data_IF_964284150767
#
_entry.id   IF_964284150767
#
_cell.length_a   1.000
_cell.length_b   1.000
_cell.length_c   1.000
_cell.angle_alpha   90.00
_cell.angle_beta   90.00
_cell.angle_gamma   90.00
#
_symmetry.space_group_name_H-M   'P 1'
#
loop_
_entity.id
_entity.type
_entity.pdbx_description
1 polymer ?
#
# COMPACT_ATOMS: atom_id res chain seq x y z
N UNK A 1 31.14 3.56 11.53
CA UNK A 1 30.52 4.85 12.53
C UNK A 1 29.27 5.37 11.81
N UNK A 2 28.16 5.07 12.55
CA UNK A 2 26.60 5.61 12.19
C UNK A 2 27.04 7.49 12.30
N UNK A 3 26.56 8.41 11.54
CA UNK A 3 26.11 9.18 11.22
C UNK A 3 25.24 9.78 12.13
N UNK A 4 25.88 10.93 13.00
CA UNK A 4 24.82 10.97 14.19
C UNK A 4 23.91 12.02 13.51
N UNK A 5 22.92 11.65 13.61
CA UNK A 5 21.32 12.68 13.33
C UNK A 5 21.71 14.12 13.64
N UNK A 6 21.60 14.99 13.63
CA UNK A 6 21.30 16.42 14.24
C UNK A 6 19.92 16.51 14.91
N UNK A 7 19.90 16.50 15.69
CA UNK A 7 18.68 17.06 16.74
C UNK A 7 17.69 18.06 16.02
N UNK A 8 16.36 17.59 15.86
CA UNK A 8 15.72 17.83 14.92
C UNK A 8 14.28 18.38 16.05
N UNK A 9 13.01 18.94 15.23
CA UNK A 9 11.87 19.81 16.07
C UNK A 9 10.58 19.20 14.58
N UNK A 10 9.70 18.62 15.04
CA UNK A 10 8.61 17.45 14.44
C UNK A 10 7.88 19.04 13.81
N UNK A 11 7.66 19.43 12.63
CA UNK A 11 6.32 20.13 12.09
C UNK A 11 5.40 19.86 12.65
N UNK A 12 5.06 19.24 13.38
CA UNK A 12 3.57 18.94 14.02
C UNK A 12 3.32 19.64 15.16
N UNK A 13 4.30 19.32 16.32
CA UNK A 13 4.42 20.25 17.60
C UNK A 13 5.96 21.09 17.92
N UNK A 14 5.83 21.94 17.72
CA UNK A 14 7.15 23.06 17.85
C UNK A 14 7.81 23.37 19.31
N UNK A 15 7.22 22.33 20.18
CA UNK A 15 7.64 22.52 21.93
C UNK A 15 8.20 21.17 22.16
N UNK A 16 8.32 20.05 21.09
CA UNK A 16 9.10 18.98 20.77
C UNK A 16 10.68 19.08 20.27
N UNK A 17 11.20 18.06 20.96
CA UNK A 17 12.70 18.59 20.59
C UNK A 17 13.31 16.67 20.44
N UNK A 18 13.13 16.34 19.37
CA UNK A 18 14.01 15.14 18.60
C UNK A 18 15.52 14.84 19.10
N UNK A 19 16.21 14.22 19.52
CA UNK A 19 17.63 13.73 19.39
C UNK A 19 17.72 12.48 19.89
N UNK A 20 18.86 11.92 18.89
CA UNK A 20 19.04 10.44 18.84
C UNK A 20 20.14 9.82 20.03
N UNK A 21 19.31 9.25 20.82
CA UNK A 21 20.22 8.62 22.05
C UNK A 21 20.61 7.38 21.65
N UNK A 22 22.13 7.27 22.10
CA UNK A 22 22.81 5.88 21.88
C UNK A 22 22.01 4.83 23.35
N UNK A 23 21.18 5.51 24.18
CA UNK A 23 20.52 4.87 25.08
C UNK A 23 19.24 3.62 24.26
N UNK A 24 19.18 2.71 25.43
CA UNK A 24 18.31 1.95 24.74
C UNK A 24 17.10 2.13 25.32
N UNK A 25 16.59 2.84 25.18
CA UNK A 25 14.81 3.18 25.44
C UNK A 25 13.73 2.15 25.16
N UNK A 26 12.99 2.35 25.78
CA UNK A 26 11.66 1.02 25.69
C UNK A 26 10.31 1.73 25.29
N UNK A 27 11.03 3.40 24.54
CA UNK A 27 9.46 4.07 23.94
C UNK A 27 9.60 3.91 22.40
N UNK A 28 8.85 3.75 21.65
CA UNK A 28 8.60 3.68 20.23
C UNK A 28 9.35 5.09 19.42
N UNK A 29 10.16 5.57 19.78
CA UNK A 29 10.69 7.13 18.97
C UNK A 29 10.19 7.08 17.33
N UNK A 30 10.78 6.24 16.97
CA UNK A 30 10.90 5.61 15.45
C UNK A 30 9.30 6.72 15.13
N UNK A 31 7.80 6.48 15.48
CA UNK A 31 6.72 6.72 15.62
C UNK A 31 6.82 8.16 15.13
N UNK A 32 7.78 9.08 15.84
CA UNK A 32 7.76 10.72 15.30
C UNK A 32 8.53 10.67 13.92
N UNK A 33 9.24 10.21 13.38
CA UNK A 33 10.04 10.07 12.45
C UNK A 33 8.76 9.64 10.97
N UNK A 34 8.44 8.62 11.79
CA UNK A 34 7.17 8.43 10.54
C UNK A 34 6.04 8.70 10.71
N UNK A 35 5.29 9.68 11.52
CA UNK A 35 4.91 11.27 11.70
C UNK A 35 5.20 12.02 10.69
N UNK A 36 6.40 12.59 10.42
CA UNK A 36 6.55 13.67 10.35
C UNK A 36 6.93 13.36 8.63
N UNK A 37 6.99 12.03 8.12
CA UNK A 37 7.10 11.51 6.75
C UNK A 37 5.41 11.21 6.45
N UNK A 38 4.53 11.21 7.28
CA UNK A 38 3.75 10.68 6.95
C UNK A 38 2.24 12.08 6.93
N UNK A 39 3.17 13.24 7.48
CA UNK A 39 1.93 14.38 7.42
C UNK A 39 3.19 15.24 6.38
N UNK A 40 4.31 15.00 5.70
CA UNK A 40 5.04 15.22 4.72
C UNK A 40 4.55 14.83 3.44
N UNK A 41 3.84 13.58 3.35
CA UNK A 41 3.15 12.47 2.02
C UNK A 41 1.68 13.68 2.01
N UNK A 42 1.06 14.30 2.48
CA UNK A 42 -0.28 14.82 2.62
C UNK A 42 -1.32 13.41 2.20
N UNK A 43 -1.11 12.35 2.64
CA UNK A 43 -1.76 11.40 2.64
C UNK A 43 -3.32 11.64 3.77
N UNK A 44 -3.09 12.27 4.67
CA UNK A 44 -3.75 11.76 5.66
C UNK A 44 -4.63 12.92 5.30
N UNK A 45 -4.41 14.19 4.56
CA UNK A 45 -4.99 14.87 4.25
C UNK A 45 -6.02 14.75 3.13
N UNK A 46 -5.49 13.86 2.24
CA UNK A 46 -5.94 13.73 1.02
C UNK A 46 -7.23 12.54 1.07
N UNK A 47 -6.55 11.32 2.65
CA UNK A 47 -7.95 10.81 3.08
C UNK A 47 -9.31 11.06 3.52
N UNK A 48 -8.72 12.56 4.44
CA UNK A 48 -9.84 13.03 5.13
C UNK A 48 -11.07 14.15 4.19
N UNK A 49 -10.51 14.79 3.14
CA UNK A 49 -10.53 15.35 2.01
C UNK A 49 -11.69 14.40 0.91
N UNK A 50 -11.44 13.64 1.09
CA UNK A 50 -11.95 12.31 0.08
C UNK A 50 -13.38 11.18 0.68
N UNK A 51 -12.88 11.06 2.11
CA UNK A 51 -13.81 10.12 2.56
C UNK A 51 -14.84 10.44 3.32
N UNK A 52 -16.21 9.93 3.30
CA UNK A 52 -17.36 10.54 3.44
C UNK A 52 -17.57 9.84 4.77
N UNK A 53 -17.46 10.64 6.24
CA UNK A 53 -17.83 10.30 7.50
C UNK A 53 -19.08 10.87 7.91
N UNK A 54 -19.69 9.74 7.94
CA UNK A 54 -21.05 9.83 8.31
C UNK A 54 -21.42 9.87 9.85
N UNK A 55 -20.50 10.34 10.96
CA UNK A 55 -20.44 10.40 12.21
C UNK A 55 -21.12 11.62 12.68
N UNK A 56 -21.93 12.24 13.52
CA UNK A 56 -22.62 13.05 13.84
C UNK A 56 -22.05 14.28 14.62
N UNK A 57 -21.27 15.20 13.64
CA UNK A 57 -20.18 16.44 14.16
C UNK A 57 -20.15 16.31 15.85
N UNK A 58 -21.65 16.81 16.25
CA UNK A 58 -21.19 16.95 17.62
C UNK A 58 -21.02 15.70 18.74
N UNK A 59 -20.46 14.69 18.01
CA UNK A 59 -20.26 13.38 18.79
C UNK A 59 -18.87 12.54 18.52
N UNK A 60 -17.90 13.55 17.58
CA UNK A 60 -16.73 13.34 17.42
C UNK A 60 -16.02 13.79 18.65
N UNK A 61 -15.48 12.30 18.90
CA UNK A 61 -14.59 12.69 20.28
C UNK A 61 -12.99 13.07 19.72
N UNK A 62 -13.06 11.90 18.45
CA UNK A 62 -11.47 11.91 17.63
C UNK A 62 -11.88 12.43 16.42
N UNK A 63 -10.80 13.34 15.77
CA UNK A 63 -11.03 13.40 14.52
C UNK A 63 -10.41 12.09 13.32
N UNK A 64 -10.70 12.41 12.30
CA UNK A 64 -10.71 11.49 11.38
C UNK A 64 -9.09 11.23 11.06
N UNK A 65 -8.10 12.40 10.89
CA UNK A 65 -6.84 12.38 10.71
C UNK A 65 -6.24 11.50 11.72
N UNK A 66 -6.58 11.72 13.11
CA UNK A 66 -6.04 10.98 14.51
C UNK A 66 -6.41 9.91 14.40
N UNK A 67 -7.54 8.68 13.98
CA UNK A 67 -7.65 8.00 13.59
C UNK A 67 -7.02 6.93 13.05
N UNK A 68 -6.99 7.85 11.76
CA UNK A 68 -6.10 7.49 10.26
C UNK A 68 -4.20 7.28 10.30
N UNK A 69 -4.55 8.51 11.03
CA UNK A 69 -2.73 8.48 11.67
C UNK A 69 -2.23 7.35 12.92
N UNK A 70 -2.99 7.26 13.61
CA UNK A 70 -3.21 5.60 14.91
C UNK A 70 -2.72 4.74 13.97
N UNK A 71 -3.79 4.41 12.96
CA UNK A 71 -3.94 3.25 12.67
C UNK A 71 -2.61 2.64 11.82
N UNK A 72 -2.29 4.16 10.91
CA UNK A 72 -1.11 3.95 9.68
C UNK A 72 0.31 3.75 10.61
N UNK A 73 0.54 4.60 11.68
CA UNK A 73 1.51 4.26 12.49
C UNK A 73 1.80 3.61 13.26
N UNK A 74 0.32 2.64 14.06
CA UNK A 74 0.61 1.64 14.40
C UNK A 74 1.11 0.50 13.74
N UNK A 75 0.30 0.30 12.77
CA UNK A 75 0.99 -0.99 11.96
C UNK A 75 2.46 -0.40 11.22
N UNK A 76 2.72 0.84 10.54
CA UNK A 76 4.27 0.88 10.16
C UNK A 76 5.25 0.84 11.57
N UNK A 77 4.66 0.65 12.35
CA UNK A 77 5.69 0.29 13.92
C UNK A 77 5.74 -0.96 14.32
N UNK A 78 4.78 -2.04 13.38
CA UNK A 78 4.89 -3.35 13.56
C UNK A 78 3.35 -3.80 14.69
N UNK A 79 2.72 -2.78 15.05
CA UNK A 79 1.91 -3.31 15.55
C UNK A 79 0.46 -3.90 15.32
N UNK A 80 0.64 -4.80 14.85
CA UNK A 80 -0.57 -5.31 13.95
C UNK A 80 -2.12 -5.58 14.68
N UNK A 81 -2.25 -6.05 15.54
CA UNK A 81 -3.48 -6.27 16.36
C UNK A 81 -3.75 -4.82 16.46
N UNK A 82 -5.42 -4.75 16.77
CA UNK A 82 -6.16 -3.87 16.70
C UNK A 82 -6.12 -3.21 18.40
N UNK A 83 -5.75 -4.43 19.12
CA UNK A 83 -5.97 -4.57 20.85
C UNK A 83 -4.65 -4.07 21.15
N UNK A 84 -3.63 -3.80 20.53
CA UNK A 84 -2.38 -2.84 21.03
C UNK A 84 -2.36 -1.60 21.15
N UNK A 85 -3.89 -1.25 20.31
CA UNK A 85 -4.49 -0.09 20.55
C UNK A 85 -4.33 0.94 22.14
N UNK A 86 -4.90 -0.40 22.92
CA UNK A 86 -5.36 0.34 24.25
C UNK A 86 -4.21 0.30 24.93
N UNK A 87 -3.12 -0.10 24.61
CA UNK A 87 -1.87 -0.23 25.71
C UNK A 87 -0.80 1.04 24.74
N UNK A 88 -0.98 0.81 23.87
CA UNK A 88 0.13 2.59 23.16
C UNK A 88 -0.68 3.60 23.25
N UNK A 89 -2.31 3.70 23.69
CA UNK A 89 -2.65 5.21 23.72
C UNK A 89 -2.34 5.86 25.27
N UNK A 90 -1.79 4.79 25.59
CA UNK A 90 -1.07 5.19 27.30
C UNK A 90 0.15 5.88 27.40
N UNK A 91 0.69 5.70 25.72
CA UNK A 91 2.13 6.15 25.90
C UNK A 91 2.46 7.33 25.61
N UNK A 92 2.98 8.51 26.15
CA UNK A 92 2.99 9.88 25.92
C UNK A 92 3.24 9.64 24.46
N UNK A 93 4.62 8.92 23.95
CA UNK A 93 5.04 8.90 22.58
C UNK A 93 3.57 8.76 21.41
N UNK A 94 3.15 8.43 21.70
CA UNK A 94 2.25 7.43 20.64
C UNK A 94 1.09 8.47 20.68
N UNK A 95 0.57 9.65 22.01
CA UNK A 95 -0.31 10.51 22.27
C UNK A 95 0.25 11.36 21.67
N UNK A 96 1.43 12.36 21.47
CA UNK A 96 1.58 13.00 20.84
C UNK A 96 1.92 12.70 19.13
N UNK A 97 2.11 11.46 18.84
CA UNK A 97 2.77 11.22 17.24
C UNK A 97 1.16 10.59 16.91
N UNK A 98 0.20 10.36 17.70
CA UNK A 98 -1.26 10.44 16.77
C UNK A 98 -2.05 11.75 17.38
N UNK A 99 -1.68 12.26 17.35
CA UNK A 99 -2.65 13.85 17.96
C UNK A 99 -2.85 14.84 16.54
N UNK A 100 -3.44 15.39 16.64
CA UNK A 100 -4.06 16.61 15.82
C UNK A 100 -3.30 18.10 16.63
N UNK A 101 -2.74 17.92 17.47
CA UNK A 101 -1.58 18.69 18.15
C UNK A 101 -0.61 19.44 17.19
N UNK A 102 -0.56 20.69 17.26
CA UNK A 102 0.54 20.99 16.09
C UNK A 102 1.10 22.68 16.78
N UNK A 103 2.18 22.59 16.85
CA UNK A 103 2.87 24.38 16.75
C UNK A 103 3.15 23.87 18.45
N UNK A 104 2.53 24.87 19.57
CA UNK A 104 2.68 24.96 20.75
C UNK A 104 1.24 24.93 21.48
N UNK A 105 0.48 23.66 20.52
CA UNK A 105 -0.53 23.44 21.03
C UNK A 105 -0.61 22.17 22.47
N UNK A 106 -0.90 22.75 23.56
CA UNK A 106 -1.17 21.46 24.60
C UNK A 106 -1.50 20.44 23.90
N UNK A 107 -1.14 19.01 24.74
CA UNK A 107 -1.55 17.91 24.06
C UNK A 107 -2.96 17.21 24.49
N UNK A 108 -3.78 16.75 24.06
CA UNK A 108 -5.01 16.32 24.28
C UNK A 108 -4.41 14.56 24.93
N UNK A 109 -4.91 14.35 26.10
CA UNK A 109 -4.22 12.87 26.21
C UNK A 109 -5.14 11.97 26.09
N UNK A 110 -6.63 11.73 25.31
CA UNK A 110 -7.25 11.07 24.70
C UNK A 110 -7.19 10.87 23.54
N UNK A 111 -6.49 9.30 23.11
CA UNK A 111 -6.37 8.78 21.94
C UNK A 111 -7.84 7.80 21.42
N UNK A 112 -7.98 7.27 20.34
CA UNK A 112 -8.72 6.69 19.86
C UNK A 112 -8.44 5.03 20.42
N UNK A 113 -9.43 4.47 21.10
CA UNK A 113 -9.70 3.11 21.50
C UNK A 113 -9.87 1.80 20.11
N UNK A 114 -9.20 1.05 20.59
CA UNK A 114 -9.52 0.07 19.54
C UNK A 114 -11.23 -0.45 19.07
N UNK A 115 -12.13 -0.30 19.34
CA UNK A 115 -13.31 -0.30 19.08
C UNK A 115 -13.33 1.19 18.23
N UNK A 116 -12.97 1.89 18.63
CA UNK A 116 -12.82 3.28 17.59
C UNK A 116 -11.89 3.07 16.22
N UNK A 117 -10.94 2.18 16.30
CA UNK A 117 -10.48 1.92 15.26
C UNK A 117 -11.01 0.65 14.54
N UNK A 118 -11.76 0.31 15.26
CA UNK A 118 -12.95 -1.21 14.46
C UNK A 118 -13.51 -0.06 13.70
N UNK A 119 -14.52 0.47 13.83
CA UNK A 119 -15.53 1.17 13.29
C UNK A 119 -15.06 1.80 11.85
N UNK A 120 -13.60 2.48 12.13
CA UNK A 120 -12.69 3.26 11.21
C UNK A 120 -12.38 2.17 10.19
N UNK A 121 -11.99 1.34 10.22
CA UNK A 121 -11.67 0.51 9.18
C UNK A 121 -13.00 -0.33 8.42
N UNK A 122 -14.27 -0.41 9.23
CA UNK A 122 -15.53 -0.46 8.77
C UNK A 122 -15.84 0.55 7.75
N UNK A 123 -15.78 1.92 8.17
CA UNK A 123 -16.06 2.87 7.30
C UNK A 123 -14.80 2.91 6.27
N UNK A 124 -13.74 2.83 5.88
CA UNK A 124 -12.84 2.67 4.88
C UNK A 124 -13.30 1.40 3.86
N UNK A 125 -13.53 0.38 4.74
CA UNK A 125 -14.30 -1.03 3.67
C UNK A 125 -15.60 -0.62 3.07
N UNK A 126 -16.12 0.64 3.12
CA UNK A 126 -17.37 0.78 2.83
C UNK A 126 -17.12 1.42 0.83
N UNK A 127 -18.06 1.19 0.26
CA UNK A 127 -17.91 1.29 -1.19
C UNK A 127 -17.85 2.73 -1.58
N UNK A 128 -18.56 3.77 -1.03
CA UNK A 128 -18.60 4.71 -1.19
C UNK A 128 -16.93 5.95 -0.55
N UNK A 129 -15.97 4.95 0.09
CA UNK A 129 -14.88 5.41 0.73
C UNK A 129 -13.74 4.14 0.01
N UNK A 130 -13.85 3.66 -0.62
CA UNK A 130 -13.13 2.58 -1.01
C UNK A 130 -12.24 3.66 -1.98
N UNK A 131 -12.73 4.42 -3.21
CA UNK A 131 -11.76 5.28 -3.83
C UNK A 131 -11.12 6.20 -3.10
N UNK A 132 -11.87 6.69 -2.16
CA UNK A 132 -10.52 7.89 -1.10
C UNK A 132 -9.68 7.04 -0.87
N UNK A 133 -9.53 5.59 -0.61
CA UNK A 133 -8.85 5.01 -0.03
C UNK A 133 -7.80 5.03 -1.19
N UNK A 134 -7.74 4.64 -2.45
CA UNK A 134 -7.00 4.15 -3.22
C UNK A 134 -6.38 5.56 -3.60
N UNK A 135 -7.23 6.99 -3.41
CA UNK A 135 -6.82 8.47 -3.65
C UNK A 135 -5.51 8.45 -2.74
N UNK A 136 -5.81 7.78 -1.44
CA UNK A 136 -4.45 8.26 -0.48
C UNK A 136 -3.22 7.30 -1.23
N UNK A 137 -3.63 6.06 -1.46
CA UNK A 137 -2.48 5.44 -1.89
C UNK A 137 -1.94 5.84 -3.39
N UNK A 138 -2.41 6.43 -4.01
CA UNK A 138 -1.81 7.48 -5.10
C UNK A 138 -1.13 8.44 -5.03
N UNK A 139 -1.69 9.53 -4.02
CA UNK A 139 -1.07 10.18 -2.89
C UNK A 139 0.08 9.94 -2.80
N UNK A 140 0.30 9.12 -2.08
CA UNK A 140 1.66 8.50 -1.39
C UNK A 140 2.57 8.00 -2.21
N UNK A 141 2.26 7.23 -3.18
CA UNK A 141 3.02 7.21 -4.37
C UNK A 141 3.88 8.22 -4.91
N UNK A 142 2.72 9.49 -5.65
CA UNK A 142 3.30 10.35 -6.73
C UNK A 142 4.30 11.34 -5.50
N UNK A 143 3.79 11.34 -3.88
CA UNK A 143 4.98 12.00 -3.09
C UNK A 143 6.41 11.19 -3.03
N UNK A 144 6.41 10.03 -3.12
CA UNK A 144 7.56 8.77 -2.39
C UNK A 144 8.15 9.26 -3.89
N UNK A 145 7.77 9.08 -5.35
CA UNK A 145 8.26 9.11 -6.32
C UNK A 145 9.33 10.37 -6.55
N UNK A 146 8.57 11.85 -6.37
CA UNK A 146 9.12 12.67 -6.48
C UNK A 146 10.26 13.19 -5.39
N UNK A 147 10.15 12.32 -4.31
CA UNK A 147 11.26 12.55 -3.18
C UNK A 147 12.39 11.76 -3.63
N UNK A 148 12.51 10.51 -3.76
CA UNK A 148 13.24 9.51 -4.50
C UNK A 148 13.86 10.23 -6.23
N UNK A 149 13.84 11.14 -6.52
CA UNK A 149 14.10 11.55 -7.97
C UNK A 149 14.21 13.13 -7.52
N UNK A 150 14.30 13.56 -6.95
CA UNK A 150 14.91 15.06 -6.54
C UNK A 150 14.02 15.79 -7.48
N UNK A 151 12.82 15.81 -7.55
CA UNK A 151 11.57 16.33 -8.02
C UNK A 151 11.49 16.29 -9.42
N UNK A 152 12.37 14.77 -9.95
CA UNK A 152 12.12 14.96 -11.20
C UNK A 152 10.58 13.81 -11.00
N UNK A 153 9.80 13.86 -12.22
CA UNK A 153 9.11 12.96 -12.69
C UNK A 153 9.58 11.19 -13.41
N UNK A 154 9.35 10.19 -13.07
CA UNK A 154 9.37 9.40 -13.94
C UNK A 154 8.49 9.09 -15.02
N UNK A 155 9.55 9.43 -16.37
CA UNK A 155 8.91 9.18 -17.48
C UNK A 155 8.11 7.66 -18.08
N UNK A 156 8.11 6.89 -17.34
CA UNK A 156 7.95 5.53 -17.52
C UNK A 156 8.18 4.61 -16.18
N UNK A 157 6.71 3.89 -15.82
CA UNK A 157 6.93 3.47 -14.75
C UNK A 157 6.07 1.77 -15.08
N UNK A 158 6.56 0.69 -14.41
CA UNK A 158 6.00 -0.36 -14.46
C UNK A 158 4.64 -0.88 -13.43
N UNK A 159 3.95 -1.15 -13.55
CA UNK A 159 2.23 -1.78 -12.93
C UNK A 159 2.59 -3.30 -12.93
N UNK A 160 2.97 -3.99 -11.77
CA UNK A 160 2.73 -5.53 -11.49
C UNK A 160 1.60 -5.70 -11.05
N UNK A 161 0.83 -6.71 -11.56
CA UNK A 161 0.07 -7.20 -11.12
C UNK A 161 -0.53 -8.62 -10.59
N UNK A 162 -0.39 -8.98 -9.44
CA UNK A 162 -0.70 -9.82 -8.95
C UNK A 162 -1.86 -10.85 -8.10
N UNK A 163 -2.56 -12.23 -8.11
CA UNK A 163 -3.14 -12.17 -7.30
C UNK A 163 -2.77 -12.83 -5.51
N UNK A 164 -3.39 -12.18 -4.71
CA UNK A 164 -2.91 -12.24 -3.18
C UNK A 164 -3.85 -12.99 -3.11
N UNK A 165 -3.64 -14.68 -2.41
CA UNK A 165 -4.61 -15.37 -1.69
C UNK A 165 -4.78 -14.79 -0.07
N UNK A 166 -6.09 -14.33 0.46
CA UNK A 166 -6.17 -14.24 1.40
C UNK A 166 -6.63 -15.34 2.65
N UNK A 167 -6.33 -16.01 3.25
CA UNK A 167 -6.44 -17.22 4.19
C UNK A 167 -7.78 -16.47 5.63
N UNK A 168 -8.94 -17.44 5.44
CA UNK A 168 -10.45 -17.02 6.14
C UNK A 168 -10.09 -17.75 7.05
N UNK A 169 -10.50 -16.83 8.53
CA UNK A 169 -10.63 -18.02 9.52
C UNK A 169 -12.27 -17.61 9.87
N UNK A 170 -13.31 -18.98 9.81
CA UNK A 170 -14.57 -18.58 9.92
C UNK A 170 -15.12 -18.55 8.65
N UNK A 171 -16.16 -17.89 8.97
CA UNK A 171 -17.41 -17.86 7.04
C UNK A 171 -17.87 -16.37 7.63
N UNK A 172 -16.92 -16.09 6.84
CA UNK A 172 -17.20 -14.61 5.93
C UNK A 172 -17.76 -14.46 4.69
N UNK A 173 -18.83 -13.40 4.27
CA UNK A 173 -19.53 -13.42 3.04
C UNK A 173 -18.27 -13.30 2.15
N UNK A 174 -18.84 -13.99 0.80
CA UNK A 174 -17.74 -14.18 -0.21
C UNK A 174 -16.74 -15.35 -0.27
N UNK A 175 -16.06 -15.14 1.09
CA UNK A 175 -14.99 -16.37 1.12
C UNK A 175 -15.55 -17.65 0.66
N UNK A 176 -14.26 -18.67 -0.33
CA UNK A 176 -14.57 -20.14 -0.60
C UNK A 176 -13.37 -20.55 -0.08
N UNK A 177 -14.01 -22.19 -0.18
CA UNK A 177 -12.49 -23.12 -0.20
C UNK A 177 -12.01 -23.15 -1.78
N UNK A 178 -11.01 -22.77 -1.35
CA UNK A 178 -9.75 -22.91 -2.84
C UNK A 178 -8.81 -24.33 -2.62
N UNK A 179 -9.34 -25.27 -3.49
CA UNK A 179 -8.44 -26.58 -3.45
C UNK A 179 -7.09 -26.71 -3.56
N UNK A 180 -6.50 -25.59 -4.09
CA UNK A 180 -5.24 -25.31 -4.27
C UNK A 180 -4.53 -25.03 -2.62
N UNK A 181 -4.89 -24.26 -2.25
CA UNK A 181 -4.84 -23.93 -0.80
C UNK A 181 -5.21 -24.28 0.08
N UNK A 182 -6.11 -25.31 0.21
CA UNK A 182 -6.41 -26.06 1.05
C UNK A 182 -7.18 -25.52 2.81
N UNK A 183 -7.68 -24.39 2.25
CA UNK A 183 -8.28 -23.32 2.96
C UNK A 183 -9.17 -22.46 2.22
N UNK A 184 -9.99 -22.12 3.30
CA UNK A 184 -11.11 -20.84 2.71
C UNK A 184 -10.58 -19.64 2.63
N UNK A 185 -10.60 -18.77 1.28
CA UNK A 185 -9.73 -17.83 1.43
C UNK A 185 -10.49 -16.90 0.66
N UNK A 186 -10.01 -15.04 0.50
CA UNK A 186 -10.29 -14.32 -0.95
C UNK A 186 -9.40 -14.42 -1.57
N UNK A 187 -9.81 -14.12 -2.89
CA UNK A 187 -9.00 -14.26 -4.27
C UNK A 187 -8.83 -12.24 -4.53
N UNK A 188 -7.85 -11.42 -3.46
CA UNK A 188 -7.94 -10.13 -4.16
C UNK A 188 -6.96 -10.17 -5.57
N UNK A 189 -7.05 -8.77 -6.19
CA UNK A 189 -5.74 -8.48 -7.12
C UNK A 189 -5.43 -7.28 -6.27
N UNK A 190 -4.19 -7.23 -6.45
CA UNK A 190 -2.85 -6.19 -5.64
C UNK A 190 -2.57 -5.48 -7.23
N UNK A 191 -2.10 -4.72 -7.20
CA UNK A 191 -1.29 -3.80 -8.35
C UNK A 191 -0.05 -3.10 -7.44
N UNK A 192 1.00 -2.99 -7.35
CA UNK A 192 2.27 -2.73 -6.93
C UNK A 192 3.08 -2.57 -8.26
N UNK A 193 3.73 -1.04 -8.04
CA UNK A 193 4.86 -0.09 -8.75
C UNK A 193 6.65 -0.74 -8.90
N UNK A 194 6.90 -1.83 -9.77
CA UNK A 194 8.12 -2.04 -9.88
C UNK A 194 9.03 -1.76 -9.46
N UNK A 195 9.36 -0.31 -9.59
CA UNK A 195 10.36 0.58 -9.42
C UNK A 195 10.35 0.80 -7.96
N UNK A 196 9.48 1.11 -7.27
CA UNK A 196 9.24 0.89 -5.47
C UNK A 196 9.24 0.14 -4.64
N UNK A 197 7.96 -0.97 -5.12
CA UNK A 197 7.46 -1.39 -4.58
C UNK A 197 5.91 -1.30 -3.79
N UNK A 198 5.38 -0.13 -3.93
CA UNK A 198 4.78 0.63 -3.24
C UNK A 198 3.80 -0.24 -3.63
N UNK A 199 2.67 -0.42 -2.94
CA UNK A 199 1.05 -0.53 -3.49
C UNK A 199 -0.03 0.44 -3.83
N UNK A 200 -0.49 0.26 -5.16
CA UNK A 200 -0.94 1.11 -6.07
C UNK A 200 -2.64 0.94 -6.03
N UNK A 201 -3.26 -0.05 -5.42
CA UNK A 201 -4.31 -0.78 -5.84
C UNK A 201 -4.59 -1.84 -5.07
N UNK A 202 -6.09 -2.30 -4.81
CA UNK A 202 -6.35 -4.10 -4.77
C UNK A 202 -8.24 -3.64 -4.86
N UNK A 203 -8.14 -4.60 -5.47
CA UNK A 203 -9.68 -5.23 -5.66
C UNK A 203 -10.06 -6.70 -5.05
N UNK A 204 -11.38 -6.22 -3.80
CA UNK A 204 -11.01 -7.46 -3.24
C UNK A 204 -11.97 -8.56 -3.97
N UNK A 205 -12.03 -9.65 -4.05
CA UNK A 205 -12.52 -10.55 -4.60
C UNK A 205 -12.95 -11.81 -4.17
N UNK A 206 -14.30 -12.52 -4.43
CA UNK A 206 -14.65 -13.90 -4.07
C UNK A 206 -13.08 -15.23 -3.93
N UNK A 207 -13.41 -16.17 -2.81
CA UNK A 207 -12.51 -16.49 -2.89
C UNK A 207 -12.44 -17.74 -3.99
N UNK A 208 -13.48 -18.07 -4.74
CA UNK A 208 -13.59 -18.85 -5.78
C UNK A 208 -13.64 -17.94 -7.47
N UNK A 209 -13.05 -16.29 -7.23
CA UNK A 209 -12.96 -15.89 -8.32
C UNK A 209 -11.69 -16.51 -9.53
N UNK A 210 -12.27 -16.46 -10.32
CA UNK A 210 -10.93 -16.73 -11.39
C UNK A 210 -9.49 -15.54 -11.23
N UNK A 211 -8.81 -16.50 -11.75
CA UNK A 211 -7.43 -15.63 -11.88
C UNK A 211 -7.04 -13.89 -12.39
N UNK A 212 -8.29 -14.10 -13.83
CA UNK A 212 -8.20 -13.11 -14.73
C UNK A 212 -9.56 -12.11 -14.63
N UNK A 213 -10.55 -12.89 -13.07
CA UNK A 213 -11.97 -12.03 -13.44
C UNK A 213 -11.75 -10.44 -13.16
N UNK A 214 -12.41 -9.95 -13.28
CA UNK A 214 -12.44 -8.38 -13.24
C UNK A 214 -11.22 -8.14 -13.76
N UNK A 215 -9.74 -7.91 -14.31
CA UNK A 215 -8.28 -7.93 -14.60
C UNK A 215 -8.65 -6.77 -15.91
N UNK A 216 -9.74 -7.18 -16.98
CA UNK A 216 -9.73 -6.63 -17.97
C UNK A 216 -10.54 -4.70 -17.56
N UNK A 217 -11.42 -4.79 -16.67
CA UNK A 217 -11.46 -3.37 -16.66
C UNK A 217 -10.72 -2.30 -15.19
N UNK A 218 -10.51 -3.63 -14.20
CA UNK A 218 -9.46 -3.16 -13.58
C UNK A 218 -8.04 -2.58 -13.60
N UNK A 219 -7.33 -3.36 -14.20
CA UNK A 219 -5.92 -2.64 -15.02
C UNK A 219 -6.32 -1.62 -15.49
N UNK A 220 -6.91 -1.66 -16.77
CA UNK A 220 -6.97 0.51 -16.88
C UNK A 220 -7.21 0.93 -16.76
N UNK A 221 -8.08 0.99 -15.97
CA UNK A 221 -8.63 2.47 -14.70
C UNK A 221 -7.53 2.43 -13.81
N UNK A 222 -6.63 1.38 -13.30
CA UNK A 222 -5.26 1.90 -12.59
C UNK A 222 -4.18 2.56 -13.41
N UNK A 223 -3.96 1.89 -14.68
CA UNK A 223 -3.14 2.67 -15.59
C UNK A 223 -3.59 3.99 -16.09
N UNK A 224 -4.75 4.04 -15.97
CA UNK A 224 -4.94 5.53 -16.33
C UNK A 224 -5.60 6.30 -15.06
N UNK A 225 -5.53 6.14 -14.35
CA UNK A 225 -4.89 7.01 -12.49
C UNK A 225 -3.97 7.09 -12.69
N UNK A 226 -2.64 6.14 -12.47
CA UNK A 226 -1.30 6.57 -12.65
C UNK A 226 -0.79 7.01 -13.37
N UNK A 227 -1.25 7.31 -15.32
CA UNK A 227 -0.94 8.32 -15.80
C UNK A 227 -1.44 9.87 -15.71
N UNK A 228 -2.51 10.09 -14.96
CA UNK A 228 -3.28 10.75 -14.77
C UNK A 228 -2.51 11.79 -13.91
N UNK A 229 -2.17 11.14 -12.44
CA UNK A 229 -1.79 11.51 -11.79
C UNK A 229 -0.06 11.30 -11.38
N UNK A 230 0.54 11.35 -12.61
CA UNK A 230 2.11 10.79 -12.45
C UNK A 230 2.94 11.53 -13.56
N UNK A 231 1.68 11.72 -14.89
CA UNK A 231 2.18 12.22 -15.97
C UNK A 231 3.67 11.34 -16.52
N UNK A 232 3.58 9.75 -16.05
CA UNK A 232 4.36 9.07 -16.72
C UNK A 232 3.64 7.85 -17.34
N UNK A 233 4.12 7.65 -18.65
CA UNK A 233 3.68 6.17 -19.55
C UNK A 233 3.96 4.91 -18.50
N UNK A 234 2.75 4.45 -18.35
CA UNK A 234 2.85 2.94 -17.49
C UNK A 234 2.05 2.05 -18.12
N UNK A 235 3.23 0.83 -18.41
CA UNK A 235 3.78 -0.50 -18.70
C UNK A 235 2.67 -1.36 -17.65
N UNK A 236 1.99 -2.38 -17.72
CA UNK A 236 1.93 -2.96 -16.87
C UNK A 236 2.71 -4.94 -17.42
N UNK A 237 2.78 -5.71 -16.07
CA UNK A 237 3.53 -6.85 -16.16
C UNK A 237 2.48 -7.99 -15.18
N UNK A 238 2.10 -8.49 -15.74
CA UNK A 238 1.22 -9.60 -15.76
C UNK A 238 1.65 -11.27 -15.96
N UNK A 239 1.28 -11.85 -14.86
CA UNK A 239 2.00 -13.52 -15.15
C UNK A 239 0.94 -14.05 -15.69
N UNK A 240 1.16 -15.12 -15.69
CA UNK A 240 -0.24 -16.34 -16.99
C UNK A 240 -0.86 -16.79 -16.51
N UNK A 241 -1.72 -16.56 -15.22
CA UNK A 241 -2.77 -16.08 -14.84
C UNK A 241 -3.71 -15.24 -15.25
N UNK A 242 -3.57 -13.93 -15.66
CA UNK A 242 -3.55 -12.46 -16.74
C UNK A 242 -3.48 -12.45 -17.60
N UNK A 243 -3.21 -13.80 -18.64
CA UNK A 243 -3.40 -13.92 -19.88
C UNK A 243 -4.19 -14.14 -20.92
N UNK A 244 -5.34 -14.04 -20.01
CA UNK A 244 -6.87 -14.17 -21.26
C UNK A 244 -6.87 -13.13 -22.26
N UNK A 245 -8.27 -13.39 -23.13
CA UNK A 245 -8.26 -13.09 -24.29
C UNK A 245 -9.04 -11.13 -23.58
N UNK A 246 -9.97 -11.59 -22.83
CA UNK A 246 -10.65 -10.49 -22.48
C UNK A 246 -9.47 -9.14 -21.57
N UNK A 247 -8.61 -9.89 -20.57
CA UNK A 247 -7.49 -8.66 -20.45
C UNK A 247 -6.53 -8.32 -21.25
N UNK A 248 -6.22 -9.38 -22.91
CA UNK A 248 -5.01 -8.34 -23.34
C UNK A 248 -5.80 -8.03 -24.50
N UNK A 249 -7.02 -7.85 -24.80
CA UNK A 249 -7.91 -7.19 -25.66
C UNK A 249 -7.88 -5.99 -24.95
N UNK A 250 -8.52 -6.20 -23.67
CA UNK A 250 -8.53 -4.18 -23.13
C UNK A 250 -7.57 -4.05 -22.65
N UNK A 251 -6.13 -4.23 -22.73
CA UNK A 251 -5.46 -3.35 -22.64
C UNK A 251 -4.64 -3.29 -24.09
N UNK A 252 -4.98 -3.93 -25.52
CA UNK A 252 -4.52 -3.31 -27.11
C UNK A 252 -5.19 -2.38 -26.96
N UNK A 253 -6.94 -2.35 -26.71
CA UNK A 253 -7.64 -1.02 -26.96
C UNK A 253 -7.14 -0.21 -26.61
N UNK A 254 -6.69 0.13 -25.72
CA UNK A 254 -6.39 0.75 -24.99
C UNK A 254 -5.01 1.41 -25.07
N UNK A 255 -4.05 0.69 -26.07
CA UNK A 255 -2.62 1.07 -26.60
C UNK A 255 -1.52 0.86 -25.24
N UNK A 256 -2.20 0.08 -24.08
CA UNK A 256 -1.48 0.01 -23.03
C UNK A 256 -0.37 -0.91 -23.10
N UNK A 257 1.42 -0.78 -23.09
CA UNK A 257 1.83 -1.44 -23.23
C UNK A 257 2.09 -2.99 -21.85
N UNK A 258 2.15 -3.66 -22.79
CA UNK A 258 2.35 -4.75 -21.59
C UNK A 258 3.23 -5.97 -21.35
N UNK A 259 3.73 -6.81 -20.51
CA UNK A 259 4.77 -7.68 -20.40
C UNK A 259 3.95 -8.80 -19.31
N UNK A 260 3.28 -9.89 -20.79
CA UNK A 260 2.53 -11.03 -20.40
C UNK A 260 3.56 -12.05 -19.95
N UNK A 261 3.44 -13.45 -19.34
CA UNK A 261 4.14 -14.78 -19.09
C UNK A 261 2.62 -15.75 -20.42
N UNK A 262 3.10 -16.29 -20.84
CA UNK A 262 1.74 -17.66 -21.26
C UNK A 262 2.18 -18.37 -20.90
N UNK A 263 0.99 -19.21 -20.41
CA UNK A 263 0.92 -20.71 -20.02
C UNK A 263 1.42 -21.45 -20.83
N UNK A 264 2.53 -21.98 -19.97
CA UNK A 264 3.65 -23.44 -20.40
C UNK A 264 2.32 -24.78 -21.14
N UNK A 265 2.39 -24.76 -22.60
CA UNK A 265 1.33 -26.20 -23.04
C UNK A 265 2.52 -26.82 -24.31
N UNK A 266 1.97 -27.87 -24.79
CA UNK A 266 3.23 -28.70 -25.41
C UNK A 266 3.49 -28.08 -26.71
N UNK A 267 2.34 -27.38 -27.31
CA UNK A 267 2.34 -26.68 -28.72
C UNK A 267 3.48 -25.12 -28.73
N UNK A 268 3.11 -24.69 -27.53
CA UNK A 268 4.45 -23.79 -27.13
C UNK A 268 5.89 -23.87 -27.13
N UNK A 269 5.90 -25.16 -25.99
CA UNK A 269 7.35 -25.78 -25.91
C UNK A 269 7.93 -26.70 -26.89
N UNK A 270 6.64 -26.73 -27.89
CA UNK A 270 7.62 -27.09 -28.88
C UNK A 270 7.99 -26.45 -29.93
N UNK A 271 7.22 -25.11 -30.38
CA UNK A 271 7.59 -23.40 -30.96
C UNK A 271 9.07 -23.16 -30.23
N UNK A 272 9.23 -22.74 -28.91
CA UNK A 272 10.04 -22.27 -27.79
C UNK A 272 11.73 -23.20 -27.67
N UNK A 273 11.37 -24.65 -28.28
CA UNK A 273 12.53 -25.69 -28.48
C UNK A 273 13.48 -25.39 -28.67
N UNK A 274 13.55 -24.53 -30.05
CA UNK A 274 14.63 -24.19 -31.06
C UNK A 274 15.95 -22.82 -30.29
N UNK A 275 14.86 -21.68 -29.49
CA UNK A 275 15.18 -20.78 -28.84
C UNK A 275 16.12 -20.76 -27.48
N UNK A 276 15.53 -22.07 -27.07
CA UNK A 276 15.33 -22.41 -25.47
C UNK A 276 17.03 -23.09 -25.54
N UNK A 277 17.64 -23.30 -26.51
CA UNK A 277 18.87 -24.24 -27.00
C UNK A 277 19.81 -23.29 -25.92
N UNK A 278 20.48 -23.94 -24.32
CA UNK A 278 21.70 -23.06 -23.80
C UNK A 278 22.52 -23.00 -24.96
N UNK A 279 23.21 -21.80 -25.33
CA UNK A 279 24.49 -21.72 -25.87
C UNK A 279 25.52 -22.41 -25.28
N UNK A 280 26.34 -23.11 -26.31
CA UNK A 280 27.69 -24.46 -25.13
C UNK A 280 28.56 -23.25 -24.15
N UNK A 281 28.47 -23.99 -23.34
CA UNK A 281 29.74 -23.05 -22.30
C UNK A 281 30.94 -22.40 -22.75
N UNK A 282 30.66 -21.56 -22.82
CA UNK A 282 32.19 -20.84 -23.40
C UNK A 282 33.47 -21.04 -23.00
N UNK A 283 34.11 -22.36 -23.93
CA UNK A 283 35.52 -22.40 -22.90
C UNK A 283 36.33 -21.38 -22.49
N UNK A 284 36.62 -20.66 -22.05
CA UNK A 284 36.91 -19.80 -21.60
C UNK A 284 37.44 -19.38 -20.18
N UNK A 285 38.41 -19.72 -19.22
CA UNK A 285 39.23 -18.86 -18.28
C UNK A 285 38.81 -19.77 -16.92
N UNK A 286 40.13 -20.93 -17.11
CA UNK A 286 40.18 -21.09 -15.41
C UNK A 286 40.76 -19.98 -14.77
N UNK A 287 40.38 -19.38 -14.14
CA UNK A 287 41.08 -18.07 -13.13
C UNK A 287 41.67 -19.25 -12.02
N UNK A 288 43.64 -19.12 -11.78
CA UNK A 288 43.82 -19.26 -10.64
C UNK A 288 43.71 -18.50 -9.78
#
# INVERSE_FOLDING_TARGET
>A
MGESLSTWTPSCNGSVRVELSGQRTTSDSGALLLREALDNSGVIEALEDNLVDRRHPLRIRHSLASQLRTLVLQRAMGWIDLSDTDTLRRDPLWQLACSDARGMTPLVQDRPSQATLSRLLSCLGRNDNIDAVHEGLLRLVVWRLTSLQNGERPKQLTLDIDGLPIEVHGHQGGSAYHGLYGARIYSPLVASLAETGDMVGGLLREGNAGPAENADTWIPHLVRRLNESTGAQVRVRIDAGFTDNATLEALEDREIEYLGRLRSHTGLQKLAAPLLKRPPPTSGGRRC
#
